data_IF_249101009181
#
_entry.id   IF_249101009181
#
_cell.length_a   1.000
_cell.length_b   1.000
_cell.length_c   1.000
_cell.angle_alpha   90.00
_cell.angle_beta   90.00
_cell.angle_gamma   90.00
#
_symmetry.space_group_name_H-M   'P 1'
#
loop_
_entity.id
_entity.type
_entity.pdbx_description
1 polymer ?
#
# COMPACT_ATOMS: atom_id res chain seq x y z
N UNK A 1 24.25 -2.94 5.55
CA UNK A 1 24.08 -3.55 4.00
C UNK A 1 25.25 -2.99 3.01
N UNK A 2 25.21 -3.99 1.32
CA UNK A 2 26.41 -3.41 0.82
C UNK A 2 26.05 -2.19 0.05
N UNK A 3 26.54 -1.60 -0.25
CA UNK A 3 26.19 0.18 -1.57
C UNK A 3 26.69 -0.45 -2.73
N UNK A 4 26.11 -0.58 -3.86
CA UNK A 4 25.68 -0.79 -4.97
C UNK A 4 26.06 0.15 -5.60
N UNK A 5 26.30 0.36 -7.36
CA UNK A 5 26.05 2.14 -7.50
C UNK A 5 24.56 1.22 -8.23
N UNK A 6 23.88 2.53 -8.28
CA UNK A 6 22.78 2.80 -9.20
C UNK A 6 22.83 2.33 -10.77
N UNK A 7 23.91 2.22 -11.27
CA UNK A 7 24.78 2.00 -12.60
C UNK A 7 25.03 0.99 -12.88
N UNK A 8 25.30 -0.24 -11.79
CA UNK A 8 25.88 -1.15 -12.05
C UNK A 8 25.05 -2.86 -12.16
N UNK A 9 24.26 -3.02 -13.14
CA UNK A 9 23.54 -3.77 -13.02
C UNK A 9 23.69 -5.59 -12.81
N UNK A 10 24.72 -5.67 -12.89
CA UNK A 10 25.50 -7.06 -12.10
C UNK A 10 25.13 -6.81 -10.74
N UNK A 11 25.83 -6.32 -10.15
CA UNK A 11 25.52 -6.14 -8.96
C UNK A 11 24.29 -5.99 -7.88
N UNK A 12 23.50 -5.28 -8.66
CA UNK A 12 22.62 -5.17 -8.60
C UNK A 12 20.90 -6.39 -8.53
N UNK A 13 21.51 -7.15 -9.29
CA UNK A 13 21.00 -8.44 -9.95
C UNK A 13 21.79 -9.43 -8.73
N UNK A 14 22.81 -9.48 -8.38
CA UNK A 14 23.44 -10.56 -7.13
C UNK A 14 23.09 -10.04 -5.95
N UNK A 15 22.07 -8.98 -5.45
CA UNK A 15 20.99 -8.76 -4.56
C UNK A 15 20.03 -9.26 -4.38
N UNK A 16 19.42 -10.57 -5.30
CA UNK A 16 18.34 -10.96 -5.35
C UNK A 16 18.80 -12.30 -4.32
N UNK A 17 17.64 -12.33 -3.10
CA UNK A 17 17.54 -13.61 -2.70
C UNK A 17 16.29 -13.99 -2.21
N UNK A 18 16.30 -15.45 -2.18
CA UNK A 18 14.84 -16.08 -1.55
C UNK A 18 14.73 -15.62 -0.05
N UNK A 19 15.37 -15.13 0.71
CA UNK A 19 15.12 -14.67 2.09
C UNK A 19 14.42 -13.16 2.29
N UNK A 20 13.25 -13.10 2.68
CA UNK A 20 12.30 -12.01 3.11
C UNK A 20 13.01 -11.06 3.98
N UNK A 21 13.08 -10.09 3.84
CA UNK A 21 13.03 -9.28 5.27
C UNK A 21 12.22 -9.20 5.97
N UNK A 22 12.71 -8.69 7.59
CA UNK A 22 11.78 -8.63 8.72
C UNK A 22 10.31 -7.65 8.07
N UNK A 23 9.49 -8.08 9.00
CA UNK A 23 8.12 -7.48 9.10
C UNK A 23 8.62 -5.67 9.10
N UNK A 24 8.25 -5.05 8.58
CA UNK A 24 8.05 -3.36 8.48
C UNK A 24 7.45 -2.94 9.95
N UNK A 25 7.69 -1.18 9.37
CA UNK A 25 6.45 -0.35 10.56
C UNK A 25 5.00 -0.80 10.21
N UNK A 26 3.84 -1.05 11.03
CA UNK A 26 2.50 -0.64 10.58
C UNK A 26 2.24 0.57 10.07
N UNK A 27 1.16 0.06 9.27
CA UNK A 27 0.24 1.59 8.78
C UNK A 27 -0.74 1.42 9.11
N UNK A 28 -1.82 2.59 10.22
CA UNK A 28 -3.06 2.36 9.69
C UNK A 28 -3.64 2.98 8.84
N UNK A 29 -4.35 2.51 7.97
CA UNK A 29 -5.38 2.83 6.78
C UNK A 29 -6.73 3.45 7.07
N UNK A 30 -6.96 4.63 7.61
CA UNK A 30 -8.27 5.07 8.04
C UNK A 30 -9.26 5.58 6.96
N UNK A 31 -10.20 5.63 7.37
CA UNK A 31 -11.29 6.06 6.63
C UNK A 31 -11.22 7.17 5.89
N UNK A 32 -10.29 8.17 6.38
CA UNK A 32 -10.46 9.46 5.68
C UNK A 32 -9.27 9.60 4.74
N UNK A 33 -8.11 8.63 4.46
CA UNK A 33 -7.51 8.42 3.80
C UNK A 33 -7.87 7.48 2.45
N UNK A 34 -8.78 7.11 3.15
CA UNK A 34 -9.64 6.19 1.71
C UNK A 34 -10.61 7.08 1.47
N UNK A 35 -11.02 7.73 1.47
CA UNK A 35 -11.69 9.31 1.22
C UNK A 35 -11.17 10.38 0.13
N UNK A 36 -9.62 10.62 0.90
CA UNK A 36 -9.06 11.36 0.03
C UNK A 36 -8.62 10.72 -0.83
N UNK A 37 -8.11 9.27 -1.00
CA UNK A 37 -7.77 8.34 -2.16
C UNK A 37 -9.23 8.69 -3.43
N UNK A 38 -10.36 8.61 -2.99
CA UNK A 38 -11.30 8.46 -3.50
C UNK A 38 -11.90 9.93 -4.11
N UNK A 39 -11.38 11.12 -3.14
CA UNK A 39 -11.36 12.26 -3.66
C UNK A 39 -9.82 12.90 -4.91
N UNK A 40 -9.13 12.08 -4.89
CA UNK A 40 -8.14 12.30 -5.87
C UNK A 40 -8.65 11.57 -7.27
N UNK A 41 -8.61 10.61 -7.37
CA UNK A 41 -8.29 9.48 -8.35
C UNK A 41 -9.94 9.13 -8.93
N UNK A 42 -10.93 9.92 -8.44
CA UNK A 42 -12.51 9.87 -8.61
C UNK A 42 -13.13 8.41 -8.24
N UNK A 43 -12.56 7.24 -7.78
CA UNK A 43 -13.31 6.19 -7.67
C UNK A 43 -13.82 6.15 -6.20
N UNK A 44 -15.10 6.48 -6.23
CA UNK A 44 -16.15 6.79 -5.41
C UNK A 44 -17.20 5.25 -5.36
N UNK A 45 -16.75 4.05 -5.46
CA UNK A 45 -17.37 3.16 -5.32
C UNK A 45 -17.64 2.98 -3.82
N UNK A 46 -18.69 2.46 -3.87
CA UNK A 46 -19.05 2.36 -2.82
C UNK A 46 -18.55 1.67 -1.78
N UNK A 47 -18.11 0.69 -1.93
CA UNK A 47 -18.02 -0.26 -1.33
C UNK A 47 -16.63 0.25 0.02
N UNK A 48 -15.96 1.55 -0.58
CA UNK A 48 -15.07 2.43 -0.42
C UNK A 48 -15.37 3.73 0.79
N UNK A 49 -16.55 3.73 0.80
CA UNK A 49 -17.34 5.69 1.11
C UNK A 49 -18.26 5.78 1.95
N UNK A 50 -18.72 4.32 1.56
CA UNK A 50 -20.34 4.29 1.69
C UNK A 50 -20.13 3.22 3.32
N UNK A 51 -19.88 4.15 4.80
CA UNK A 51 -19.58 2.92 5.67
C UNK A 51 -20.66 2.20 6.23
N UNK A 52 -21.93 3.35 5.96
CA UNK A 52 -22.98 2.77 6.52
C UNK A 52 -23.73 1.30 5.58
N UNK A 53 -23.49 2.08 4.19
CA UNK A 53 -24.01 1.01 3.54
C UNK A 53 -22.90 -0.23 3.56
N UNK A 54 -22.10 -0.35 3.16
CA UNK A 54 -21.00 -1.01 3.24
C UNK A 54 -20.86 -1.97 4.75
N UNK A 55 -21.20 -1.95 5.99
CA UNK A 55 -21.80 -2.40 7.63
C UNK A 55 -22.90 -3.49 6.32
N UNK A 56 -23.98 -2.87 6.00
CA UNK A 56 -25.06 -3.99 5.70
C UNK A 56 -24.77 -4.38 4.92
N UNK A 57 -24.51 -4.42 3.55
CA UNK A 57 -24.40 -5.03 2.08
C UNK A 57 -23.24 -5.39 1.86
N UNK A 58 -22.21 -5.18 2.19
CA UNK A 58 -20.79 -5.35 1.81
C UNK A 58 -20.65 -6.72 2.29
N UNK A 59 -20.36 -7.32 1.56
CA UNK A 59 -19.47 -9.04 1.43
C UNK A 59 -18.67 -9.18 2.63
N UNK A 60 -17.77 -7.55 2.79
CA UNK A 60 -16.55 -7.98 3.65
C UNK A 60 -16.95 -7.34 5.29
N UNK A 61 -18.46 -6.83 5.40
CA UNK A 61 -18.70 -6.64 6.59
C UNK A 61 -18.07 -5.34 7.19
N UNK A 62 -17.91 -4.16 6.30
CA UNK A 62 -17.38 -2.86 6.26
C UNK A 62 -16.79 -2.13 5.30
N UNK A 63 -16.63 -0.73 5.28
CA UNK A 63 -15.83 -0.05 4.17
C UNK A 63 -14.22 -1.52 4.25
N UNK A 64 -13.74 -1.03 2.65
CA UNK A 64 -12.30 -1.93 2.57
C UNK A 64 -11.92 -0.01 1.83
N UNK A 65 -10.33 -0.61 1.93
CA UNK A 65 -9.77 0.33 0.84
C UNK A 65 -9.27 0.04 -0.63
N UNK A 66 -9.36 1.36 -1.05
CA UNK A 66 -9.11 0.94 -2.70
C UNK A 66 -7.55 0.20 -2.87
N UNK A 67 -7.64 -0.98 -4.02
CA UNK A 67 -6.44 -1.49 -4.29
C UNK A 67 -5.45 -0.63 -4.34
N UNK A 68 -5.66 0.16 -4.96
CA UNK A 68 -4.70 1.49 -5.77
C UNK A 68 -4.16 2.18 -4.31
N UNK A 69 -4.78 2.21 -3.36
CA UNK A 69 -4.32 3.06 -2.27
C UNK A 69 -3.59 2.25 -1.76
N UNK A 70 -3.50 0.79 -1.37
CA UNK A 70 -2.72 -0.25 -0.74
C UNK A 70 -1.11 -0.14 -1.87
N UNK A 71 -1.63 -0.15 -3.14
CA UNK A 71 -0.16 -0.36 -3.86
C UNK A 71 0.34 0.92 -4.30
N UNK A 72 -0.39 2.03 -3.71
CA UNK A 72 0.72 3.56 -3.72
C UNK A 72 0.91 3.72 -2.14
N UNK A 73 1.05 3.17 -1.23
CA UNK A 73 1.34 2.99 -0.13
C UNK A 73 3.02 2.09 0.22
N UNK A 74 3.49 1.46 -1.46
CA UNK A 74 4.57 0.66 -1.41
C UNK A 74 6.26 1.57 -0.65
N UNK A 75 5.70 3.12 -1.48
CA UNK A 75 7.18 3.89 -1.20
C UNK A 75 7.19 3.80 0.48
N UNK A 76 6.14 3.93 1.14
CA UNK A 76 6.06 4.49 2.50
C UNK A 76 6.07 3.17 3.45
N UNK A 77 5.76 1.77 2.89
CA UNK A 77 5.62 0.58 3.24
C UNK A 77 7.60 0.35 3.49
N UNK A 78 7.97 0.61 2.10
CA UNK A 78 10.00 0.20 2.07
C UNK A 78 10.00 0.88 2.87
N UNK A 79 11.42 0.17 3.64
CA UNK A 79 12.35 0.86 4.65
C UNK A 79 13.38 0.67 3.83
N UNK A 80 13.48 2.11 3.00
CA UNK A 80 14.82 2.21 2.18
C UNK A 80 15.23 3.26 2.99
N UNK A 81 16.28 2.52 3.46
CA UNK A 81 17.67 4.17 3.99
C UNK A 81 17.52 5.21 3.25
N UNK A 82 17.03 6.52 3.53
CA UNK A 82 17.25 7.75 2.74
C UNK A 82 18.74 8.03 3.43
#
# INVERSE_FOLDING_TARGET
>A
MAEVRFDDIDAINALASEEFGEWGESIEVSQQMINDFADLTGDRQWIHIDVERSLKESPFGGPVAHGFLTLSLMPKLATFPV
#
